data_IF_308175806309
#
_entry.id   IF_308175806309
#
_cell.length_a   1.000
_cell.length_b   1.000
_cell.length_c   1.000
_cell.angle_alpha   90.00
_cell.angle_beta   90.00
_cell.angle_gamma   90.00
#
_symmetry.space_group_name_H-M   'P 1'
#
loop_
_entity.id
_entity.type
_entity.pdbx_description
1 polymer ?
#
# COMPACT_ATOMS: atom_id res chain seq x y z
N UNK A 1 -29.37 68.79 2.01
CA UNK A 1 -29.11 67.37 1.33
C UNK A 1 -28.06 67.07 0.80
N UNK A 2 -27.12 66.62 0.84
CA UNK A 2 -26.02 66.16 0.27
C UNK A 2 -26.08 65.09 -1.23
N UNK A 3 -25.97 65.81 -2.29
CA UNK A 3 -25.53 64.58 -3.28
C UNK A 3 -24.63 64.08 -3.38
N UNK A 4 -24.42 62.69 -3.16
CA UNK A 4 -23.20 61.89 -3.21
C UNK A 4 -23.18 61.37 -4.76
N UNK A 5 -22.09 62.15 -5.18
CA UNK A 5 -21.91 61.78 -6.63
C UNK A 5 -21.09 60.57 -6.42
N UNK A 6 -21.49 59.13 -7.34
CA UNK A 6 -20.73 58.32 -7.19
C UNK A 6 -19.85 58.11 -8.05
N UNK A 7 -18.57 58.31 -8.19
CA UNK A 7 -17.63 58.13 -9.13
C UNK A 7 -17.81 57.04 -9.45
N UNK A 8 -17.87 56.39 -10.65
CA UNK A 8 -17.82 55.51 -11.43
C UNK A 8 -16.49 55.30 -12.12
N UNK A 9 -15.87 54.67 -11.33
CA UNK A 9 -14.46 54.59 -11.44
C UNK A 9 -14.14 53.73 -12.83
N UNK A 10 -14.04 54.81 -14.23
CA UNK A 10 -13.49 54.14 -15.17
C UNK A 10 -12.10 53.29 -15.00
N UNK A 11 -12.16 51.85 -15.14
CA UNK A 11 -10.88 51.15 -15.22
C UNK A 11 -10.04 51.75 -16.51
N UNK A 12 -9.00 51.87 -16.11
CA UNK A 12 -8.48 52.52 -17.63
C UNK A 12 -8.75 51.20 -18.67
N UNK A 13 -8.53 51.14 -19.61
CA UNK A 13 -8.47 50.17 -21.14
C UNK A 13 -6.91 49.25 -20.50
N UNK A 14 -6.37 49.87 -20.13
CA UNK A 14 -4.95 49.13 -19.84
C UNK A 14 -5.14 48.13 -19.15
N UNK A 15 -5.61 48.84 -17.39
CA UNK A 15 -6.02 47.88 -15.74
C UNK A 15 -7.09 46.58 -16.75
N UNK A 16 -8.19 46.96 -17.67
CA UNK A 16 -9.16 45.94 -17.87
C UNK A 16 -8.46 44.69 -18.37
N UNK A 17 -7.62 45.20 -19.50
CA UNK A 17 -6.66 44.11 -20.43
C UNK A 17 -5.97 43.70 -19.21
N UNK A 18 -5.37 44.35 -18.94
CA UNK A 18 -4.59 43.27 -17.88
C UNK A 18 -5.06 42.03 -16.77
N UNK A 19 -6.32 43.09 -16.25
CA UNK A 19 -7.16 41.72 -15.61
C UNK A 19 -7.56 40.64 -16.38
N UNK A 20 -7.90 40.58 -17.24
CA UNK A 20 -8.12 39.45 -18.17
C UNK A 20 -7.28 38.57 -18.62
N UNK A 21 -6.16 39.48 -19.17
CA UNK A 21 -4.39 38.63 -18.87
C UNK A 21 -4.51 37.63 -18.04
N UNK A 22 -4.42 38.32 -16.94
CA UNK A 22 -4.25 37.96 -15.81
C UNK A 22 -5.27 36.78 -15.57
N UNK A 23 -6.19 36.86 -15.49
CA UNK A 23 -7.71 35.82 -15.29
C UNK A 23 -7.31 34.67 -16.18
N UNK A 24 -6.59 34.61 -17.60
CA UNK A 24 -6.62 33.99 -18.99
C UNK A 24 -5.24 32.68 -18.29
N UNK A 25 -4.23 33.73 -17.59
CA UNK A 25 -2.74 33.36 -17.43
C UNK A 25 -2.95 32.27 -15.85
N UNK A 26 -4.39 32.54 -15.15
CA UNK A 26 -4.74 31.83 -14.07
C UNK A 26 -5.65 30.78 -14.64
N UNK A 27 -6.34 30.77 -15.56
CA UNK A 27 -7.13 29.72 -16.30
C UNK A 27 -6.41 28.89 -16.50
N UNK A 28 -5.34 29.23 -17.72
CA UNK A 28 -4.49 28.58 -18.24
C UNK A 28 -3.57 27.46 -17.23
N UNK A 29 -3.12 28.37 -16.13
CA UNK A 29 -2.26 28.09 -15.24
C UNK A 29 -3.21 26.42 -14.66
N UNK A 30 -4.21 26.70 -14.24
CA UNK A 30 -5.56 25.77 -13.46
C UNK A 30 -5.74 24.49 -14.31
N UNK A 31 -5.48 24.82 -15.53
CA UNK A 31 -5.77 23.81 -16.54
C UNK A 31 -4.78 22.93 -17.05
N UNK A 32 -3.40 23.40 -16.60
CA UNK A 32 -2.17 22.77 -16.75
C UNK A 32 -1.91 22.05 -15.75
N UNK A 33 -2.41 22.02 -14.31
CA UNK A 33 -2.53 21.69 -13.38
C UNK A 33 -3.53 20.29 -12.85
N UNK A 34 -4.60 20.16 -13.70
CA UNK A 34 -5.69 19.59 -13.81
C UNK A 34 -5.06 17.78 -13.81
N UNK A 35 -4.45 17.86 -15.08
CA UNK A 35 -4.17 16.55 -15.84
C UNK A 35 -2.66 15.93 -15.21
N UNK A 36 -1.91 16.92 -14.43
CA UNK A 36 -1.08 16.23 -13.16
C UNK A 36 -1.70 16.12 -12.02
N UNK A 37 -2.58 16.72 -12.12
CA UNK A 37 -3.19 15.89 -10.48
C UNK A 37 -4.21 14.63 -11.14
N UNK A 38 -4.86 14.36 -11.85
CA UNK A 38 -5.21 13.73 -12.41
C UNK A 38 -4.59 11.90 -12.46
N UNK A 39 -3.35 12.38 -13.39
CA UNK A 39 -2.87 11.51 -13.07
C UNK A 39 -1.98 11.35 -11.88
N UNK A 40 -1.44 11.60 -11.32
CA UNK A 40 -1.03 11.70 -9.96
C UNK A 40 -2.04 10.52 -9.04
N UNK A 41 -3.25 11.25 -8.94
CA UNK A 41 -4.32 10.62 -8.30
C UNK A 41 -4.74 9.06 -8.64
N UNK A 42 -4.58 8.70 -9.98
CA UNK A 42 -5.00 7.58 -10.37
C UNK A 42 -3.68 6.56 -10.56
N UNK A 43 -2.46 7.15 -10.26
CA UNK A 43 -1.46 6.58 -9.76
C UNK A 43 -1.10 6.04 -8.26
N UNK A 44 -1.59 7.00 -7.43
CA UNK A 44 -2.11 6.47 -5.92
C UNK A 44 -2.67 5.35 -5.73
N UNK A 45 -3.80 5.62 -6.68
CA UNK A 45 -5.16 4.81 -6.39
C UNK A 45 -4.68 2.99 -7.16
N UNK A 46 -3.74 3.36 -8.14
CA UNK A 46 -3.52 1.89 -8.65
C UNK A 46 -2.08 1.21 -7.92
N UNK A 47 -1.63 2.07 -6.95
CA UNK A 47 -0.49 1.51 -6.15
C UNK A 47 -1.26 0.69 -5.11
N UNK A 48 -2.55 1.70 -4.61
CA UNK A 48 -2.89 0.81 -3.78
C UNK A 48 -3.75 -0.32 -3.54
N UNK A 49 -4.79 -0.01 -4.96
CA UNK A 49 -5.02 -1.91 -5.58
C UNK A 49 -4.23 -2.52 -5.90
N UNK A 50 -2.64 -2.52 -6.45
CA UNK A 50 -1.81 -3.28 -7.32
C UNK A 50 -1.16 -3.67 -5.04
N UNK A 51 -0.81 -3.08 -4.13
CA UNK A 51 -0.75 -3.65 -3.06
C UNK A 51 -1.63 -4.34 -2.23
N UNK A 52 -2.85 -3.86 -2.18
CA UNK A 52 -4.14 -4.35 -2.03
C UNK A 52 -3.92 -5.80 -2.39
N UNK A 53 -3.76 -6.27 -4.05
CA UNK A 53 -3.95 -7.25 -4.45
C UNK A 53 -3.23 -8.40 -4.32
N UNK A 54 -1.78 -8.36 -4.00
CA UNK A 54 -0.51 -8.81 -3.95
C UNK A 54 -0.44 -9.24 -2.56
N UNK A 55 -0.55 -8.32 -1.53
CA UNK A 55 -0.99 -8.92 0.10
C UNK A 55 -2.10 -9.74 0.20
N UNK A 56 -2.94 -9.91 -0.27
CA UNK A 56 -3.93 -10.73 0.28
C UNK A 56 -4.18 -12.01 -0.80
N UNK A 57 -3.04 -12.30 -2.06
CA UNK A 57 -2.94 -13.03 -2.49
C UNK A 57 -1.94 -13.85 -1.83
N UNK A 58 -0.67 -13.35 -1.08
CA UNK A 58 0.40 -13.94 -0.09
C UNK A 58 -0.25 -14.36 1.23
N UNK A 59 -1.46 -13.71 1.67
CA UNK A 59 -1.76 -14.25 2.54
C UNK A 59 -2.66 -14.97 2.00
N UNK A 60 -3.47 -15.40 1.52
CA UNK A 60 -4.36 -16.51 0.82
C UNK A 60 -3.35 -17.66 0.46
N UNK A 61 -2.02 -17.57 -0.20
CA UNK A 61 -1.50 -18.35 0.39
C UNK A 61 -0.60 -19.11 1.13
N UNK A 62 -0.18 -18.17 2.23
CA UNK A 62 -0.13 -18.73 3.69
C UNK A 62 -1.19 -19.80 4.38
N UNK A 63 -2.06 -19.21 4.42
CA UNK A 63 -3.09 -20.04 4.90
C UNK A 63 -3.35 -21.58 3.91
N UNK A 64 -3.84 -21.37 2.62
CA UNK A 64 -3.23 -22.67 1.72
C UNK A 64 -2.39 -23.57 1.87
N UNK A 65 -1.20 -22.94 2.39
CA UNK A 65 0.51 -23.69 3.18
C UNK A 65 -0.90 -24.60 3.92
N UNK A 66 -0.82 -23.79 5.26
CA UNK A 66 -1.32 -24.54 6.61
C UNK A 66 -2.70 -25.54 6.28
N UNK A 67 -3.18 -25.26 5.22
CA UNK A 67 -4.52 -26.50 4.79
C UNK A 67 -3.61 -28.02 4.21
N UNK A 68 -2.80 -27.80 3.75
CA UNK A 68 -1.53 -28.55 3.25
C UNK A 68 -0.94 -29.35 4.83
N UNK A 69 -0.56 -28.50 5.80
CA UNK A 69 0.69 -29.04 6.42
C UNK A 69 -0.39 -29.52 7.56
N UNK A 70 -1.90 -28.82 8.01
CA UNK A 70 -3.21 -29.81 8.86
C UNK A 70 -3.46 -31.36 7.79
N UNK A 71 -3.73 -31.18 6.78
CA UNK A 71 -3.96 -32.56 5.91
C UNK A 71 -2.74 -33.10 5.94
N UNK A 72 -1.24 -33.21 5.89
CA UNK A 72 -0.57 -33.88 6.39
C UNK A 72 -0.25 -34.96 7.52
N UNK A 73 -0.76 -34.26 8.70
CA UNK A 73 -1.03 -35.05 9.74
C UNK A 73 -2.46 -35.45 10.45
N UNK A 74 -3.16 -35.44 9.17
CA UNK A 74 -4.74 -36.02 9.85
C UNK A 74 -5.95 -34.84 10.40
N UNK A 75 -5.20 -33.70 10.55
CA UNK A 75 -6.33 -32.96 11.17
C UNK A 75 -7.31 -32.01 9.90
N UNK A 76 -8.28 -32.78 9.77
CA UNK A 76 -9.34 -31.97 9.05
C UNK A 76 -9.93 -30.81 9.19
N UNK A 77 -10.26 -30.61 10.15
CA UNK A 77 -10.62 -29.52 11.45
C UNK A 77 -9.77 -28.22 10.69
N UNK A 78 -8.46 -28.47 11.06
CA UNK A 78 -7.24 -27.19 10.65
C UNK A 78 -7.40 -27.11 9.04
N UNK A 79 -7.27 -28.54 8.43
CA UNK A 79 -6.86 -27.92 6.87
C UNK A 79 -8.37 -27.45 6.43
N UNK A 80 -10.03 -27.66 6.76
CA UNK A 80 -10.63 -26.88 6.81
C UNK A 80 -10.73 -25.22 6.96
N UNK A 81 -10.23 -24.98 8.44
CA UNK A 81 -10.49 -23.64 8.58
C UNK A 81 -9.64 -23.07 7.44
N UNK A 82 -8.21 -23.20 7.57
CA UNK A 82 -7.24 -22.80 6.62
C UNK A 82 -7.61 -22.66 5.11
N UNK A 83 -7.95 -23.70 4.69
CA UNK A 83 -8.98 -23.91 3.19
C UNK A 83 -9.87 -23.08 2.83
N UNK A 84 -10.70 -22.56 4.15
CA UNK A 84 -11.72 -21.58 3.93
C UNK A 84 -11.39 -20.04 4.44
N UNK A 85 -10.39 -19.40 5.05
CA UNK A 85 -9.71 -18.07 5.43
C UNK A 85 -9.56 -17.27 4.31
N UNK A 86 -8.84 -18.04 3.11
CA UNK A 86 -8.64 -17.06 1.73
C UNK A 86 -10.34 -16.54 1.06
N UNK A 87 -11.23 -17.23 0.88
CA UNK A 87 -12.38 -16.77 0.70
C UNK A 87 -13.25 -16.20 1.79
N UNK A 88 -12.50 -16.22 3.16
CA UNK A 88 -13.40 -15.66 4.35
C UNK A 88 -13.19 -13.98 4.23
N UNK A 89 -11.91 -13.74 3.96
CA UNK A 89 -10.94 -12.57 4.54
C UNK A 89 -10.35 -11.56 3.57
N UNK A 90 -10.11 -12.48 2.31
CA UNK A 90 -9.05 -12.04 1.25
C UNK A 90 -10.53 -11.83 -0.06
N UNK A 91 -11.05 -12.97 -0.62
CA UNK A 91 -11.28 -12.62 -1.44
C UNK A 91 -12.15 -11.23 -1.91
N UNK A 92 -13.05 -11.01 -0.99
CA UNK A 92 -13.82 -9.56 -0.92
C UNK A 92 -12.88 -8.68 -1.73
N UNK A 93 -11.79 -8.52 -0.91
CA UNK A 93 -11.01 -7.47 -0.62
C UNK A 93 -10.07 -7.03 -2.37
N UNK A 94 -10.09 -8.52 -2.97
CA UNK A 94 -9.37 -8.52 -4.12
C UNK A 94 -10.09 -9.29 -5.74
N UNK A 95 -11.64 -9.11 -5.44
CA UNK A 95 -12.21 -9.41 -6.11
C UNK A 95 -12.73 -8.19 -7.04
N UNK A 96 -13.35 -7.43 -6.61
CA UNK A 96 -13.39 -5.71 -7.58
C UNK A 96 -12.41 -5.26 -8.33
N UNK A 97 -10.70 -5.55 -7.74
CA UNK A 97 -9.64 -5.46 -8.49
C UNK A 97 -9.77 -6.35 -9.59
N UNK A 98 -9.48 -7.46 -9.38
CA UNK A 98 -9.47 -8.36 -10.57
C UNK A 98 -10.90 -8.29 -11.47
N UNK A 99 -11.54 -8.61 -11.10
CA UNK A 99 -12.98 -8.20 -11.49
C UNK A 99 -12.96 -6.85 -13.07
N UNK A 100 -12.29 -5.85 -12.10
CA UNK A 100 -12.06 -4.21 -13.26
C UNK A 100 -10.98 -4.81 -14.10
N UNK A 101 -10.29 -6.00 -14.03
CA UNK A 101 -8.94 -6.09 -15.08
C UNK A 101 -9.25 -7.40 -15.83
N UNK A 102 -9.88 -8.24 -15.70
CA UNK A 102 -10.24 -9.74 -15.78
C UNK A 102 -10.94 -10.09 -15.41
N UNK A 103 -12.39 -9.94 -16.13
CA UNK A 103 -13.50 -10.97 -15.03
C UNK A 103 -13.79 -12.07 -15.27
N UNK A 104 -13.23 -12.87 -16.24
CA UNK A 104 -12.85 -14.08 -16.03
C UNK A 104 -12.39 -15.15 -15.50
N UNK A 105 -10.91 -14.39 -14.68
CA UNK A 105 -9.85 -14.83 -14.11
C UNK A 105 -10.99 -15.01 -12.85
N UNK A 106 -11.66 -13.95 -12.01
CA UNK A 106 -12.70 -13.61 -10.50
C UNK A 106 -13.23 -14.77 -10.76
N UNK A 107 -14.02 -14.78 -11.58
CA UNK A 107 -15.57 -16.28 -11.66
C UNK A 107 -14.50 -17.16 -10.96
N UNK A 108 -13.65 -18.31 -11.78
CA UNK A 108 -12.96 -19.48 -11.80
C UNK A 108 -12.13 -19.35 -10.23
N UNK A 109 -11.69 -18.41 -9.74
CA UNK A 109 -10.93 -17.91 -8.46
C UNK A 109 -11.72 -18.07 -7.13
N UNK A 110 -13.21 -17.64 -7.32
CA UNK A 110 -14.34 -17.46 -6.49
C UNK A 110 -14.63 -18.92 -6.60
N UNK A 111 -14.84 -19.35 -7.48
CA UNK A 111 -15.76 -21.14 -7.40
C UNK A 111 -14.57 -21.82 -6.53
N UNK A 112 -13.38 -21.80 -6.97
CA UNK A 112 -12.46 -22.81 -6.33
C UNK A 112 -12.11 -22.31 -4.84
N UNK A 113 -12.14 -21.13 -4.28
CA UNK A 113 -11.67 -20.63 -3.09
C UNK A 113 -12.91 -21.00 -2.08
N UNK A 114 -14.18 -20.80 -3.03
CA UNK A 114 -15.60 -21.03 -1.85
C UNK A 114 -15.81 -22.33 -1.70
N UNK A 115 -15.60 -23.24 -2.59
CA UNK A 115 -15.66 -24.33 -2.90
C UNK A 115 -14.44 -25.59 -1.77
N UNK A 116 -13.34 -25.11 -2.18
CA UNK A 116 -12.30 -25.91 -1.23
C UNK A 116 -12.94 -26.20 -0.18
N UNK A 117 -12.96 -25.42 0.82
CA UNK A 117 -13.20 -26.22 2.40
C UNK A 117 -14.24 -27.42 2.44
N UNK A 118 -14.96 -27.49 1.59
CA UNK A 118 -16.08 -28.63 1.64
C UNK A 118 -15.78 -29.94 0.78
N UNK A 119 -14.40 -29.56 0.02
CA UNK A 119 -14.06 -30.89 -0.53
C UNK A 119 -12.67 -31.41 0.41
N UNK A 120 -11.86 -30.43 0.86
CA UNK A 120 -10.93 -30.95 2.32
C UNK A 120 -11.67 -32.55 2.86
N UNK A 121 -12.48 -32.60 3.30
CA UNK A 121 -13.07 -33.59 4.39
C UNK A 121 -12.69 -35.82 3.34
N UNK A 122 -13.32 -34.98 2.26
CA UNK A 122 -13.38 -36.20 1.27
C UNK A 122 -12.47 -36.64 0.56
N UNK A 123 -10.99 -35.51 0.48
CA UNK A 123 -10.14 -35.40 -0.52
C UNK A 123 -8.81 -36.14 0.09
N UNK A 124 -7.91 -36.78 -0.86
CA UNK A 124 -6.54 -37.23 -0.20
C UNK A 124 -5.60 -35.97 -0.14
N UNK A 125 -4.54 -35.80 0.88
CA UNK A 125 -3.44 -34.79 0.67
C UNK A 125 -2.97 -34.63 -0.87
N UNK A 126 -2.81 -35.55 -1.85
CA UNK A 126 -2.59 -35.33 -3.26
C UNK A 126 -3.25 -34.59 -3.78
N UNK A 127 -4.81 -35.10 -3.50
CA UNK A 127 -6.04 -34.35 -4.74
C UNK A 127 -5.92 -32.60 -3.59
N UNK A 128 -6.01 -32.40 -2.67
CA UNK A 128 -5.92 -31.05 -1.67
C UNK A 128 -4.61 -30.08 -2.69
N UNK A 129 -3.27 -30.82 -2.95
CA UNK A 129 -2.72 -29.90 -2.98
C UNK A 129 -3.08 -29.67 -4.83
N UNK A 130 -3.34 -30.47 -5.43
CA UNK A 130 -3.62 -30.41 -6.86
C UNK A 130 -4.72 -29.30 -6.63
N UNK A 131 -5.60 -29.25 -6.01
CA UNK A 131 -6.88 -28.07 -5.68
C UNK A 131 -6.15 -26.70 -5.59
N UNK A 132 -4.95 -26.67 -4.47
CA UNK A 132 -4.55 -25.85 -4.31
C UNK A 132 -3.41 -25.10 -5.23
N UNK A 133 -2.58 -26.29 -5.97
CA UNK A 133 -1.96 -25.80 -7.20
C UNK A 133 -2.91 -25.33 -8.50
N UNK A 134 -3.85 -25.40 -8.26
CA UNK A 134 -4.88 -24.62 -9.55
C UNK A 134 -5.36 -23.30 -9.26
N UNK A 135 -5.36 -23.13 -8.20
CA UNK A 135 -5.90 -21.63 -7.10
C UNK A 135 -4.64 -21.18 -7.22
N UNK A 136 -3.30 -21.33 -6.85
CA UNK A 136 -1.83 -20.48 -6.96
C UNK A 136 -1.45 -20.72 -8.59
N UNK A 137 -1.85 -21.09 -9.75
CA UNK A 137 -1.91 -20.68 -10.58
C UNK A 137 -2.84 -19.25 -11.22
N UNK A 138 -4.08 -19.37 -10.40
CA UNK A 138 -5.26 -18.19 -10.77
C UNK A 138 -4.61 -17.11 -9.87
N UNK A 139 -3.87 -17.16 -9.14
CA UNK A 139 -3.51 -15.89 -8.10
C UNK A 139 -2.16 -15.79 -8.39
N UNK A 140 -1.16 -16.52 -9.90
CA UNK A 140 -0.27 -15.98 -10.52
C UNK A 140 -0.52 -15.09 -11.79
N UNK A 141 -1.55 -15.74 -12.34
CA UNK A 141 -2.86 -14.74 -13.24
C UNK A 141 -2.64 -13.32 -12.87
N UNK A 142 -3.62 -13.38 -11.44
CA UNK A 142 -4.26 -12.17 -10.91
C UNK A 142 -2.62 -11.02 -10.41
N UNK A 143 -1.44 -12.24 -9.90
CA UNK A 143 -0.39 -10.86 -9.41
C UNK A 143 0.04 -10.46 -10.91
N UNK A 144 -0.01 -11.08 -12.65
CA UNK A 144 0.23 -10.59 -13.36
C UNK A 144 -0.23 -9.47 -13.56
N UNK A 145 -1.55 -8.99 -13.44
CA UNK A 145 -2.41 -7.86 -13.63
C UNK A 145 -1.72 -6.51 -12.88
N UNK A 146 -0.96 -6.55 -11.82
CA UNK A 146 -0.50 -5.41 -11.50
C UNK A 146 0.60 -4.47 -12.39
N UNK A 147 0.85 -3.46 -12.17
CA UNK A 147 1.58 -2.24 -13.24
C UNK A 147 2.96 -2.87 -13.15
N UNK A 148 3.69 -2.47 -15.02
CA UNK A 148 5.13 -2.84 -14.34
C UNK A 148 5.68 -2.03 -13.61
N UNK A 149 5.41 -1.01 -13.22
CA UNK A 149 6.45 -0.12 -12.27
C UNK A 149 6.29 -0.88 -10.97
N UNK A 150 5.23 -1.38 -10.33
CA UNK A 150 5.31 -2.10 -8.86
C UNK A 150 5.83 -3.38 -9.32
N UNK A 151 5.66 -3.81 -10.58
CA UNK A 151 6.63 -5.14 -10.43
C UNK A 151 7.99 -4.84 -10.49
N UNK A 152 8.98 -3.50 -11.01
CA UNK A 152 9.84 -3.39 -10.57
C UNK A 152 10.12 -2.71 -9.07
N UNK A 153 9.37 -2.25 -8.50
CA UNK A 153 9.74 -1.29 -7.85
C UNK A 153 9.86 -2.09 -5.81
N UNK A 154 11.08 -1.90 -5.83
CA UNK A 154 11.80 -2.60 -4.49
C UNK A 154 10.84 -1.77 -3.61
N UNK A 155 10.40 -0.89 -3.47
CA UNK A 155 9.62 0.36 -2.15
C UNK A 155 8.26 -0.52 -2.72
N UNK A 156 7.59 -0.95 -3.13
CA UNK A 156 6.52 -1.56 -3.41
C UNK A 156 6.54 -3.26 -3.25
N UNK A 157 7.18 -4.02 -3.18
CA UNK A 157 7.94 -5.33 -2.59
C UNK A 157 8.19 -5.11 -1.11
N UNK A 158 8.55 -4.11 -0.44
CA UNK A 158 9.03 -3.70 0.85
C UNK A 158 7.93 -3.31 1.94
N UNK A 159 6.96 -2.97 0.71
CA UNK A 159 5.38 -2.32 1.49
C UNK A 159 4.48 -4.23 1.65
N UNK A 160 4.28 -4.53 0.40
CA UNK A 160 3.95 -6.13 0.65
C UNK A 160 4.68 -6.58 1.60
N UNK A 161 5.95 -6.59 1.97
CA UNK A 161 6.44 -7.93 2.89
C UNK A 161 5.99 -7.18 4.40
N UNK A 162 6.26 -5.94 4.63
CA UNK A 162 5.89 -5.06 5.71
C UNK A 162 3.78 -5.80 5.96
N UNK A 163 3.17 -5.38 5.31
CA UNK A 163 1.41 -5.69 5.67
C UNK A 163 1.52 -7.48 6.03
N UNK A 164 2.10 -8.47 5.81
CA UNK A 164 2.72 -9.64 5.86
C UNK A 164 3.16 -9.64 6.92
N UNK A 165 4.09 -8.68 7.46
CA UNK A 165 4.44 -8.62 8.58
C UNK A 165 3.32 -8.12 9.75
N UNK A 166 2.75 -7.05 9.58
CA UNK A 166 1.24 -6.55 10.43
C UNK A 166 0.84 -7.51 10.46
N UNK A 167 0.13 -8.90 9.77
CA UNK A 167 -0.30 -9.32 9.74
C UNK A 167 -0.48 -10.30 10.48
N UNK A 168 1.43 -11.10 10.38
CA UNK A 168 1.72 -11.82 11.14
C UNK A 168 1.43 -11.48 12.13
N UNK A 169 1.59 -10.39 12.92
CA UNK A 169 1.77 -9.24 14.50
C UNK A 169 0.16 -10.28 14.98
N UNK A 170 -0.77 -9.71 14.52
CA UNK A 170 -2.02 -9.47 14.47
C UNK A 170 -2.31 -11.06 14.74
N UNK A 171 -2.10 -12.01 14.24
CA UNK A 171 -2.46 -13.20 14.16
C UNK A 171 -1.93 -13.80 14.92
N UNK A 172 -0.54 -13.70 15.68
CA UNK A 172 0.48 -14.37 16.31
C UNK A 172 -0.48 -13.71 18.17
N UNK A 173 -0.70 -12.45 18.01
CA UNK A 173 -1.60 -11.91 19.17
C UNK A 173 -3.34 -12.81 19.65
N UNK A 174 -3.90 -13.03 18.22
CA UNK A 174 -4.72 -13.90 18.84
C UNK A 174 -4.58 -15.41 19.12
N UNK A 175 -3.46 -15.82 18.36
CA UNK A 175 -3.22 -17.13 18.10
C UNK A 175 -2.51 -17.58 19.93
N UNK A 176 -1.94 -16.64 20.20
CA UNK A 176 -0.83 -16.67 21.72
C UNK A 176 -1.10 -15.81 22.65
N UNK A 177 -2.61 -15.72 23.50
CA UNK A 177 -2.85 -14.29 24.27
C UNK A 177 -1.78 -13.99 25.44
N UNK A 178 -1.18 -15.46 25.50
CA UNK A 178 -0.23 -15.90 27.29
C UNK A 178 0.90 -16.47 26.49
N UNK A 179 1.90 -15.80 26.83
CA UNK A 179 3.39 -16.74 26.79
C UNK A 179 3.26 -17.70 27.37
N UNK A 180 3.91 -18.90 25.86
CA UNK A 180 3.84 -20.93 26.22
C UNK A 180 2.74 -20.87 26.22
N UNK A 181 1.64 -20.43 26.25
CA UNK A 181 0.23 -21.25 25.82
C UNK A 181 -0.41 -20.50 23.92
N UNK A 182 -0.92 -21.40 23.63
CA UNK A 182 -1.66 -21.42 22.26
C UNK A 182 -3.14 -21.23 22.70
N UNK A 183 -3.95 -20.16 22.49
CA UNK A 183 -5.13 -20.01 23.08
C UNK A 183 -5.71 -20.21 21.57
N UNK A 184 -5.56 -19.79 20.39
CA UNK A 184 -6.19 -20.32 18.98
C UNK A 184 -4.93 -21.20 18.35
N UNK A 185 -5.30 -22.20 17.85
CA UNK A 185 -4.28 -23.02 17.45
C UNK A 185 -4.17 -22.26 15.38
N UNK A 186 -5.57 -22.13 15.41
CA UNK A 186 -6.13 -21.63 13.84
C UNK A 186 -4.67 -20.47 13.13
N UNK A 187 -5.23 -19.53 14.25
CA UNK A 187 -4.61 -18.05 14.08
C UNK A 187 -2.80 -18.27 14.57
N UNK A 188 -2.32 -19.19 15.31
CA UNK A 188 -1.31 -19.27 15.46
C UNK A 188 -0.55 -20.00 14.50
N UNK A 189 -1.04 -20.56 13.56
CA UNK A 189 -0.61 -21.51 12.16
C UNK A 189 -1.07 -20.30 11.14
N UNK A 190 -1.69 -19.25 10.74
CA UNK A 190 -1.36 -18.25 9.95
C UNK A 190 -0.33 -17.40 10.58
N UNK A 191 -0.25 -17.08 11.84
CA UNK A 191 1.00 -16.06 11.72
C UNK A 191 2.07 -16.92 11.60
N UNK A 192 2.43 -17.89 11.64
CA UNK A 192 3.48 -18.92 10.94
C UNK A 192 3.79 -18.79 9.71
N UNK A 193 2.50 -18.97 9.23
CA UNK A 193 2.12 -19.12 7.57
C UNK A 193 2.48 -17.88 6.99
N UNK A 194 2.39 -16.33 7.41
CA UNK A 194 2.25 -15.17 7.01
C UNK A 194 4.07 -14.87 7.26
N UNK A 195 4.52 -15.18 8.14
CA UNK A 195 6.08 -14.62 8.68
C UNK A 195 6.90 -15.14 7.73
N UNK A 196 6.56 -16.38 6.97
CA UNK A 196 7.30 -17.54 5.86
C UNK A 196 6.72 -16.82 4.63
N UNK A 197 5.86 -16.04 4.25
CA UNK A 197 5.32 -15.29 3.14
C UNK A 197 5.92 -14.17 3.26
N UNK A 198 6.06 -13.32 4.30
CA UNK A 198 6.89 -12.08 3.86
C UNK A 198 8.44 -12.20 3.97
N UNK A 199 9.41 -13.62 4.30
CA UNK A 199 10.46 -14.19 4.00
C UNK A 199 10.41 -14.20 2.67
N UNK A 200 9.70 -15.16 2.04
CA UNK A 200 9.59 -15.71 0.77
C UNK A 200 9.77 -14.18 -0.36
N UNK A 201 8.82 -13.25 0.17
CA UNK A 201 9.16 -11.84 -0.93
C UNK A 201 10.22 -11.20 -0.49
N UNK A 202 10.62 -10.96 0.55
CA UNK A 202 11.94 -10.52 1.10
C UNK A 202 12.98 -11.42 0.05
N UNK A 203 13.36 -12.72 0.14
CA UNK A 203 14.19 -13.53 -1.04
C UNK A 203 14.06 -13.43 -2.34
N UNK A 204 12.92 -13.10 -2.91
CA UNK A 204 12.45 -13.35 -4.25
C UNK A 204 12.41 -12.03 -4.87
N UNK A 205 12.32 -10.51 -3.84
CA UNK A 205 11.65 -9.06 -4.39
C UNK A 205 13.10 -8.28 -4.01
N UNK A 206 13.27 -8.48 -3.01
CA UNK A 206 14.02 -7.19 -2.32
C UNK A 206 15.03 -7.62 -1.59
N UNK A 207 15.77 -8.85 -1.13
CA UNK A 207 17.08 -9.60 -1.10
C UNK A 207 18.45 -8.97 -1.61
N UNK A 208 18.20 -8.85 -3.32
CA UNK A 208 19.35 -8.30 -4.05
C UNK A 208 19.43 -6.82 -4.24
N UNK A 209 18.34 -6.08 -3.80
CA UNK A 209 18.50 -4.38 -3.97
C UNK A 209 19.07 -4.43 -3.01
N UNK A 210 19.51 -4.98 -1.78
CA UNK A 210 20.04 -4.24 -0.31
C UNK A 210 21.05 -4.76 -0.34
N UNK A 211 21.81 -4.18 0.94
CA UNK A 211 23.17 -4.74 1.16
C UNK A 211 23.41 -5.78 1.40
N UNK A 212 24.60 -6.89 1.01
CA UNK A 212 25.03 -7.79 1.64
C UNK A 212 24.63 -8.02 3.08
N UNK A 213 25.57 -7.27 4.14
CA UNK A 213 25.31 -6.86 5.74
C UNK A 213 24.12 -6.58 5.96
N UNK A 214 23.12 -5.94 5.21
CA UNK A 214 21.51 -5.86 5.34
C UNK A 214 21.01 -6.62 5.31
N UNK A 215 21.30 -7.74 4.58
CA UNK A 215 20.20 -8.97 4.18
C UNK A 215 20.51 -9.93 5.02
N UNK A 216 21.66 -10.14 5.68
CA UNK A 216 22.21 -11.44 7.08
C UNK A 216 21.45 -10.85 8.04
N UNK A 217 21.31 -9.76 7.86
CA UNK A 217 20.92 -8.87 9.24
C UNK A 217 19.22 -9.60 9.26
N UNK A 218 18.76 -9.26 8.01
CA UNK A 218 16.96 -9.47 7.83
C UNK A 218 16.94 -10.56 7.83
N UNK A 219 17.31 -11.40 7.63
CA UNK A 219 17.08 -12.99 7.48
C UNK A 219 17.84 -13.51 9.00
N UNK A 220 18.06 -13.08 9.81
CA UNK A 220 18.96 -13.59 11.17
C UNK A 220 17.16 -12.93 12.05
N UNK A 221 16.69 -11.66 11.63
CA UNK A 221 15.39 -11.70 12.27
C UNK A 221 14.33 -12.39 11.61
N UNK A 222 14.20 -12.68 10.93
CA UNK A 222 13.34 -13.80 10.72
C UNK A 222 13.17 -15.03 10.86
N UNK A 223 14.74 -15.51 11.14
CA UNK A 223 15.09 -16.88 11.92
C UNK A 223 15.07 -16.47 13.27
N UNK A 224 14.85 -15.48 14.23
CA UNK A 224 14.86 -14.82 15.52
C UNK A 224 12.92 -14.99 15.84
N UNK A 225 12.30 -14.06 14.83
CA UNK A 225 10.88 -14.40 14.87
C UNK A 225 10.49 -15.87 15.09
N UNK A 226 11.23 -16.94 14.02
CA UNK A 226 10.50 -18.09 13.27
C UNK A 226 10.59 -18.79 15.06
N UNK A 227 11.81 -18.59 15.65
CA UNK A 227 12.85 -19.50 16.52
C UNK A 227 11.47 -19.17 18.26
N UNK A 228 10.91 -17.88 17.72
CA UNK A 228 10.09 -16.64 19.23
C UNK A 228 9.27 -17.55 18.78
N UNK A 229 8.79 -17.75 17.95
CA UNK A 229 7.01 -18.10 17.92
C UNK A 229 6.81 -19.70 18.42
N UNK A 230 8.18 -20.67 17.94
CA UNK A 230 8.40 -21.73 18.20
C UNK A 230 8.27 -22.05 19.78
N UNK A 231 8.90 -21.35 20.07
CA UNK A 231 8.98 -21.14 22.00
C UNK A 231 7.82 -20.53 22.35
N UNK A 232 6.54 -19.77 21.49
CA UNK A 232 5.49 -19.64 22.04
C UNK A 232 5.69 -17.99 23.24
N UNK A 233 7.01 -17.44 22.77
CA UNK A 233 7.13 -16.14 23.50
C UNK A 233 6.03 -14.73 23.23
N UNK A 234 5.85 -14.05 24.23
CA UNK A 234 4.59 -12.80 24.33
C UNK A 234 4.56 -12.21 22.95
N UNK A 235 3.37 -12.02 22.85
CA UNK A 235 2.89 -11.00 21.57
C UNK A 235 4.12 -10.13 21.35
N UNK A 236 4.37 -9.35 22.31
CA UNK A 236 5.11 -8.26 22.91
C UNK A 236 6.65 -8.44 21.98
N UNK A 237 7.12 -9.76 22.17
CA UNK A 237 8.26 -10.28 21.78
C UNK A 237 8.65 -10.47 20.44
N UNK A 238 7.12 -10.95 19.66
CA UNK A 238 7.31 -11.01 18.53
C UNK A 238 7.24 -9.59 17.56
N UNK A 239 5.93 -8.98 18.08
CA UNK A 239 6.44 -7.45 17.84
C UNK A 239 7.83 -7.14 18.07
N UNK A 240 8.77 -7.01 18.96
CA UNK A 240 9.95 -6.44 18.97
C UNK A 240 10.84 -6.95 17.92
N UNK A 241 10.68 -8.15 17.40
CA UNK A 241 11.57 -9.43 16.18
C UNK A 241 11.28 -8.76 14.98
N UNK A 242 9.79 -8.63 14.97
CA UNK A 242 9.18 -8.18 13.45
C UNK A 242 9.81 -6.38 13.18
N UNK A 243 9.79 -5.94 14.13
CA UNK A 243 9.93 -4.41 13.93
C UNK A 243 11.31 -4.12 13.62
N UNK A 244 12.26 -5.18 13.83
CA UNK A 244 13.62 -5.48 14.08
C UNK A 244 13.95 -6.24 12.42
N UNK A 245 12.87 -6.52 11.84
CA UNK A 245 12.64 -6.78 9.90
C UNK A 245 12.92 -5.60 8.93
N UNK A 246 11.99 -4.43 9.60
CA UNK A 246 12.20 -3.30 9.42
C UNK A 246 13.26 -2.07 9.32
N UNK A 247 14.63 -2.10 9.21
CA UNK A 247 15.26 -1.13 9.35
C UNK A 247 15.03 -0.14 8.11
N UNK A 248 14.78 1.24 8.64
CA UNK A 248 14.41 2.33 7.68
C UNK A 248 14.69 2.17 6.29
N UNK A 249 13.49 1.74 5.37
CA UNK A 249 13.86 1.71 3.82
C UNK A 249 14.02 3.43 3.64
N UNK A 250 14.88 3.82 3.29
CA UNK A 250 14.52 5.41 3.31
C UNK A 250 13.75 6.28 2.75
N UNK A 251 12.70 7.33 4.00
CA UNK A 251 11.59 7.54 3.38
C UNK A 251 11.67 8.42 2.69
N UNK A 252 11.34 7.66 1.10
CA UNK A 252 10.80 8.41 -0.28
C UNK A 252 12.39 9.20 -0.99
N UNK A 253 12.69 9.34 -2.31
CA UNK A 253 13.65 10.50 -2.82
C UNK A 253 12.67 11.88 -2.59
N UNK A 254 13.26 12.82 -1.94
CA UNK A 254 13.21 14.20 -1.68
C UNK A 254 12.39 14.79 -2.87
N UNK A 255 12.57 14.19 -4.42
CA UNK A 255 12.37 14.67 -5.02
C UNK A 255 10.76 15.53 -5.62
N UNK A 256 9.69 15.05 -4.67
CA UNK A 256 8.52 15.36 -4.93
C UNK A 256 8.31 16.76 -3.92
N UNK A 257 8.88 16.93 -3.01
CA UNK A 257 8.48 17.99 -2.28
C UNK A 257 10.37 19.37 -2.66
N UNK A 258 11.07 18.94 -3.42
CA UNK A 258 11.38 20.51 -3.91
C UNK A 258 10.72 20.50 -5.58
N UNK A 259 9.42 19.72 -6.35
CA UNK A 259 8.37 19.94 -7.04
C UNK A 259 7.73 21.17 -5.91
N UNK A 260 7.23 20.73 -5.03
CA UNK A 260 6.31 21.64 -4.49
C UNK A 260 6.82 22.84 -3.93
N UNK A 261 8.06 23.24 -3.45
CA UNK A 261 8.91 24.45 -3.04
C UNK A 261 8.74 25.26 -4.66
N UNK A 262 9.53 24.54 -5.59
CA UNK A 262 9.85 25.29 -6.69
C UNK A 262 8.27 25.86 -7.04
N UNK A 263 6.54 25.32 -7.30
CA UNK A 263 5.91 25.59 -7.69
C UNK A 263 5.67 27.12 -6.88
N UNK A 264 5.59 27.03 -5.62
CA UNK A 264 5.11 28.11 -4.62
C UNK A 264 6.68 29.60 -4.89
N UNK A 265 7.51 29.36 -4.96
CA UNK A 265 8.56 29.88 -4.98
C UNK A 265 8.20 31.01 -6.30
N UNK A 266 7.57 30.25 -7.29
CA UNK A 266 7.62 30.77 -8.70
C UNK A 266 6.11 31.64 -8.39
N UNK A 267 5.32 31.24 -7.93
CA UNK A 267 4.04 32.00 -7.64
C UNK A 267 4.22 33.52 -6.37
N UNK A 268 5.27 33.10 -5.55
CA UNK A 268 5.29 34.82 -4.97
C UNK A 268 6.54 35.37 -5.63
N UNK A 269 7.39 35.00 -6.44
CA UNK A 269 7.91 35.62 -7.56
C UNK A 269 7.33 36.67 -8.49
N UNK A 270 6.49 36.01 -9.09
CA UNK A 270 5.41 36.59 -10.17
C UNK A 270 4.52 37.07 -9.79
N UNK A 271 4.00 37.21 -8.26
CA UNK A 271 3.47 38.27 -7.33
C UNK A 271 4.14 39.73 -6.99
N UNK A 272 5.25 39.49 -6.80
CA UNK A 272 6.26 40.26 -6.09
C UNK A 272 6.76 41.58 -7.23
N UNK A 273 6.77 40.75 -8.88
CA UNK A 273 7.30 41.37 -9.65
C UNK A 273 5.97 42.37 -10.55
N UNK A 274 4.94 42.20 -9.93
CA UNK A 274 3.27 42.54 -10.94
C UNK A 274 2.81 43.66 -9.92
N UNK A 275 3.59 43.78 -8.44
CA UNK A 275 2.85 44.44 -7.85
C UNK A 275 3.77 46.15 -7.83
N UNK A 276 2.81 47.21 -8.14
CA UNK A 276 3.80 48.43 -8.30
C UNK A 276 4.13 49.04 -6.85
N UNK A 277 5.63 49.20 -6.45
CA UNK A 277 6.25 50.19 -5.67
C UNK A 277 4.81 50.85 -5.42
N UNK A 278 4.46 50.78 -4.16
CA UNK A 278 3.66 52.18 -3.83
C UNK A 278 5.07 52.58 -3.26
N UNK A 279 5.29 53.98 -4.23
CA UNK A 279 6.29 55.14 -3.67
C UNK A 279 5.47 55.63 -2.19
N UNK A 280 6.20 55.73 -1.14
CA UNK A 280 5.70 56.54 -0.16
C UNK A 280 6.32 57.79 -0.33
N UNK A 281 5.74 58.83 -0.51
CA UNK A 281 5.87 60.27 -0.54
C UNK A 281 5.74 60.76 0.60
N UNK A 282 7.44 60.82 1.12
CA UNK A 282 7.75 61.78 2.11
C UNK A 282 7.08 62.87 2.15
N UNK A 283 5.80 63.15 3.32
CA UNK A 283 5.66 65.06 3.08
C UNK A 283 6.30 65.52 4.13
N UNK A 284 7.54 65.84 4.42
CA UNK A 284 8.29 66.83 5.24
C UNK A 284 7.54 67.84 5.51
N UNK A 285 7.24 68.43 6.47
CA UNK A 285 6.87 69.36 6.99
C UNK A 285 7.96 70.27 7.14
N UNK A 286 8.07 71.50 6.24
CA UNK A 286 9.18 72.73 6.61
C UNK A 286 8.56 73.69 6.61
N UNK A 287 8.77 74.92 7.51
CA UNK A 287 8.41 75.96 7.86
C UNK A 287 8.04 76.75 6.86
N UNK A 288 6.93 77.83 6.86
CA UNK A 288 6.40 79.15 6.46
C UNK A 288 4.99 79.56 7.53
#
# INVERSE_FOLDING_TARGET
>A
MTNGSIVRGSWSRRFMMAAIIQAVILLLIVSTAIAPYNSYAQDISMHDEDLTLIVNIEASRGHLMQALNNKSIGNDNGAIAHAGHPAAEHLDKIAPIIEKRNPELINELRDKLTRLPSKVPAISYEELRAEINAIDALFENASNLISDENKGSVQFWFEVMKMLLEHTEEEYEEGVEEEGKVSSAVEYEDAQAFIVRAEHVFTTKVKDSISSDTSVVIERFFNDVKMAMDEKRSADRIKELVDGIMPVIPEFPINLMLILVGVVALTIMIGRVLMPIKATIYNGYSNR
#
